data_IF_487071067426
#
_entry.id   IF_487071067426
#
_cell.length_a   1.000
_cell.length_b   1.000
_cell.length_c   1.000
_cell.angle_alpha   90.00
_cell.angle_beta   90.00
_cell.angle_gamma   90.00
#
_symmetry.space_group_name_H-M   'P 1'
#
loop_
_entity.id
_entity.type
_entity.pdbx_description
1 polymer ?
#
# COMPACT_ATOMS: atom_id res chain seq x y z
N UNK A 1 -72.94 -7.42 13.29
CA UNK A 1 -71.58 -8.11 13.97
C UNK A 1 -71.15 -7.83 14.84
N UNK A 2 -70.54 -9.37 15.46
CA UNK A 2 -70.20 -9.16 17.16
C UNK A 2 -68.68 -8.51 17.61
N UNK A 3 -68.80 -7.95 18.26
CA UNK A 3 -67.36 -7.59 18.81
C UNK A 3 -66.23 -8.42 18.63
N UNK A 4 -66.55 -9.74 19.33
CA UNK A 4 -65.23 -10.71 18.37
C UNK A 4 -64.84 -10.50 17.06
N UNK A 5 -65.90 -10.56 16.30
CA UNK A 5 -65.64 -10.44 14.75
C UNK A 5 -64.46 -8.95 14.37
N UNK A 6 -64.40 -7.74 15.01
CA UNK A 6 -63.81 -6.95 14.88
C UNK A 6 -62.07 -7.24 15.00
N UNK A 7 -61.97 -7.57 16.63
CA UNK A 7 -61.18 -7.85 17.05
C UNK A 7 -60.31 -9.27 16.07
N UNK A 8 -60.95 -9.68 15.25
CA UNK A 8 -60.10 -10.52 14.45
C UNK A 8 -60.04 -10.27 13.23
N UNK A 9 -60.49 -9.33 12.72
CA UNK A 9 -60.34 -8.64 11.38
C UNK A 9 -59.15 -7.42 11.51
N UNK A 10 -59.22 -6.66 12.63
CA UNK A 10 -58.42 -5.82 12.90
C UNK A 10 -56.35 -6.66 13.47
N UNK A 11 -56.64 -7.63 14.14
CA UNK A 11 -55.87 -8.27 14.50
C UNK A 11 -54.93 -9.29 13.60
N UNK A 12 -56.33 -9.49 12.25
CA UNK A 12 -55.45 -10.51 10.88
C UNK A 12 -54.87 -9.06 9.62
N UNK A 13 -55.36 -8.43 10.02
CA UNK A 13 -54.89 -7.10 9.32
C UNK A 13 -53.65 -6.47 9.86
N UNK A 14 -53.44 -6.20 11.22
CA UNK A 14 -52.16 -6.00 11.96
C UNK A 14 -50.75 -7.18 11.70
N UNK A 15 -51.22 -8.27 11.76
CA UNK A 15 -50.57 -9.50 11.47
C UNK A 15 -50.00 -9.73 10.10
N UNK A 16 -50.95 -9.64 9.12
CA UNK A 16 -50.41 -9.05 7.73
C UNK A 16 -49.37 -7.79 7.43
N UNK A 17 -50.30 -6.23 8.30
CA UNK A 17 -49.01 -5.69 7.92
C UNK A 17 -47.65 -5.84 8.56
N UNK A 18 -47.45 -6.57 9.58
CA UNK A 18 -46.23 -6.53 10.19
C UNK A 18 -45.26 -7.59 9.22
N UNK A 19 -45.78 -8.69 8.75
CA UNK A 19 -45.17 -9.72 7.97
C UNK A 19 -44.49 -8.88 6.48
N UNK A 20 -46.14 -7.96 5.52
CA UNK A 20 -45.84 -7.32 4.98
C UNK A 20 -44.24 -6.23 5.32
N UNK A 21 -44.31 -5.86 6.30
CA UNK A 21 -42.99 -4.67 6.38
C UNK A 21 -41.51 -5.76 6.76
N UNK A 22 -41.80 -6.71 7.64
CA UNK A 22 -40.97 -7.73 8.13
C UNK A 22 -40.41 -8.41 6.58
N UNK A 23 -41.10 -8.72 5.34
CA UNK A 23 -40.32 -9.50 3.77
C UNK A 23 -39.93 -8.35 3.34
N UNK A 24 -40.65 -7.11 3.32
CA UNK A 24 -40.07 -5.79 2.75
C UNK A 24 -38.68 -5.57 3.45
N UNK A 25 -38.70 -5.42 4.89
CA UNK A 25 -37.00 -5.27 5.36
C UNK A 25 -36.24 -6.86 4.83
N UNK A 26 -36.42 -7.80 5.42
CA UNK A 26 -35.54 -9.20 4.88
C UNK A 26 -35.29 -8.91 3.34
N UNK A 27 -35.96 -8.48 2.43
CA UNK A 27 -35.91 -8.66 0.91
C UNK A 27 -35.06 -7.18 0.48
N UNK A 28 -35.28 -6.11 1.53
CA UNK A 28 -33.51 -4.87 1.21
C UNK A 28 -32.78 -5.12 1.59
N UNK A 29 -32.74 -6.03 2.65
CA UNK A 29 -31.60 -6.28 3.24
C UNK A 29 -30.75 -7.33 2.13
N UNK A 30 -31.47 -8.47 2.30
CA UNK A 30 -30.93 -9.53 0.98
C UNK A 30 -30.81 -9.16 -0.31
N UNK A 31 -31.46 -7.99 -0.71
CA UNK A 31 -30.65 -7.69 -1.89
C UNK A 31 -29.83 -6.60 -1.85
N UNK A 32 -29.60 -5.57 -1.06
CA UNK A 32 -28.15 -5.33 -0.43
C UNK A 32 -27.36 -6.41 -0.32
N UNK A 33 -27.49 -6.84 0.30
CA UNK A 33 -26.23 -8.14 0.70
C UNK A 33 -26.22 -8.93 -0.80
N UNK A 34 -26.85 -9.09 -1.63
CA UNK A 34 -26.75 -9.75 -2.92
C UNK A 34 -25.86 -8.79 -3.52
N UNK A 35 -25.75 -7.56 -3.68
CA UNK A 35 -25.45 -6.66 -5.14
C UNK A 35 -23.80 -6.25 -4.00
N UNK A 36 -24.07 -6.47 -2.87
CA UNK A 36 -22.11 -6.53 -1.96
C UNK A 36 -21.62 -7.62 -2.56
N UNK A 37 -22.19 -8.65 -2.91
CA UNK A 37 -21.65 -9.95 -2.85
C UNK A 37 -21.32 -9.97 -4.37
N UNK A 38 -21.75 -9.37 -5.49
CA UNK A 38 -21.66 -8.93 -6.70
C UNK A 38 -20.61 -8.29 -6.83
N UNK A 39 -20.12 -6.97 -6.14
CA UNK A 39 -19.28 -5.94 -6.05
C UNK A 39 -18.00 -6.54 -5.78
N UNK A 40 -18.05 -7.53 -4.45
CA UNK A 40 -16.72 -8.16 -4.54
C UNK A 40 -16.18 -9.27 -5.27
N UNK A 41 -16.75 -10.00 -5.79
CA UNK A 41 -16.98 -10.80 -7.21
C UNK A 41 -16.29 -9.66 -7.95
N UNK A 42 -16.47 -9.13 -8.69
CA UNK A 42 -16.27 -8.05 -9.67
C UNK A 42 -14.82 -7.29 -9.37
N UNK A 43 -14.26 -6.61 -8.18
CA UNK A 43 -13.55 -6.75 -7.33
C UNK A 43 -12.23 -7.27 -7.30
N UNK A 44 -12.78 -8.30 -7.32
CA UNK A 44 -11.59 -9.57 -7.05
C UNK A 44 -11.29 -10.28 -7.98
N UNK A 45 -12.16 -10.37 -9.13
CA UNK A 45 -11.88 -10.67 -10.90
C UNK A 45 -11.18 -9.73 -11.33
N UNK A 46 -11.19 -8.41 -11.04
CA UNK A 46 -10.32 -7.78 -11.45
C UNK A 46 -8.90 -7.72 -10.81
N UNK A 47 -8.53 -7.99 -9.16
CA UNK A 47 -7.48 -7.44 -9.28
C UNK A 47 -6.98 -9.19 -9.07
N UNK A 48 -7.81 -10.53 -9.49
CA UNK A 48 -6.88 -11.49 -9.94
C UNK A 48 -6.36 -11.65 -11.32
N UNK A 49 -7.14 -10.70 -12.45
CA UNK A 49 -6.44 -10.18 -13.55
C UNK A 49 -5.49 -9.38 -13.68
N UNK A 50 -5.80 -8.18 -12.72
CA UNK A 50 -4.13 -7.61 -12.99
C UNK A 50 -2.76 -8.38 -12.63
N UNK A 51 -3.37 -9.09 -11.40
CA UNK A 51 -2.13 -9.71 -11.15
C UNK A 51 -1.79 -11.37 -11.84
N UNK A 52 -2.30 -11.37 -12.53
CA UNK A 52 -2.25 -12.21 -13.81
C UNK A 52 -1.66 -11.73 -15.11
N UNK A 53 -1.75 -10.64 -15.17
CA UNK A 53 -1.13 -9.52 -16.12
C UNK A 53 0.02 -9.15 -15.68
N UNK A 54 0.42 -8.82 -14.12
CA UNK A 54 1.94 -8.20 -14.08
C UNK A 54 2.55 -9.62 -14.18
N UNK A 55 1.93 -10.66 -13.68
CA UNK A 55 3.00 -12.27 -13.83
C UNK A 55 3.69 -12.47 -15.01
N UNK A 56 2.76 -12.00 -16.47
CA UNK A 56 2.84 -12.05 -17.52
C UNK A 56 4.35 -11.23 -17.93
N UNK A 57 4.10 -9.60 -17.27
CA UNK A 57 4.86 -8.61 -17.69
C UNK A 57 6.07 -9.06 -17.07
N UNK A 58 6.06 -9.60 -16.07
CA UNK A 58 7.85 -10.36 -15.61
C UNK A 58 8.25 -11.11 -16.16
N UNK A 59 7.31 -11.90 -16.23
CA UNK A 59 7.46 -13.50 -17.23
C UNK A 59 8.30 -12.89 -18.22
N UNK A 60 7.85 -11.90 -19.39
CA UNK A 60 8.07 -11.79 -21.00
C UNK A 60 9.33 -11.20 -21.25
N UNK A 61 9.58 -10.15 -19.79
CA UNK A 61 10.60 -9.41 -19.99
C UNK A 61 12.33 -10.30 -19.84
N UNK A 62 13.19 -10.25 -20.65
CA UNK A 62 14.00 -10.78 -20.90
C UNK A 62 14.79 -9.62 -19.38
N UNK A 63 15.45 -10.17 -18.16
CA UNK A 63 16.39 -9.33 -17.06
C UNK A 63 17.69 -10.37 -16.79
N UNK A 64 18.86 -9.44 -16.77
CA UNK A 64 20.04 -10.16 -16.38
C UNK A 64 20.34 -10.78 -14.96
N UNK A 65 19.05 -11.05 -14.32
CA UNK A 65 19.07 -12.40 -13.24
C UNK A 65 17.41 -13.06 -13.01
N UNK A 66 17.32 -14.23 -13.31
CA UNK A 66 16.52 -14.46 -13.85
C UNK A 66 15.86 -15.29 -12.74
N UNK A 67 17.11 -15.66 -11.34
CA UNK A 67 15.84 -15.82 -10.06
C UNK A 67 15.49 -14.99 -9.53
N UNK A 68 15.69 -13.71 -9.42
CA UNK A 68 14.84 -12.26 -8.52
C UNK A 68 13.67 -12.67 -9.74
N UNK A 69 13.66 -12.89 -10.69
CA UNK A 69 12.47 -12.93 -11.63
C UNK A 69 11.05 -14.27 -11.42
N UNK A 70 11.78 -15.23 -10.82
CA UNK A 70 11.32 -16.26 -10.58
C UNK A 70 10.66 -16.02 -9.55
N UNK A 71 11.09 -15.63 -7.62
CA UNK A 71 10.89 -15.31 -6.91
C UNK A 71 9.92 -14.10 -7.06
N UNK A 72 10.10 -12.90 -7.66
CA UNK A 72 8.92 -12.03 -7.90
C UNK A 72 7.54 -12.73 -8.67
N UNK A 73 7.86 -13.44 -9.12
CA UNK A 73 6.44 -13.95 -10.65
C UNK A 73 5.89 -15.22 -9.12
N UNK A 74 6.71 -16.00 -8.74
CA UNK A 74 6.14 -16.48 -7.14
C UNK A 74 5.57 -16.07 -6.19
N UNK A 75 5.80 -14.60 -5.83
CA UNK A 75 5.50 -14.05 -4.61
C UNK A 75 3.90 -13.78 -5.32
N UNK A 76 4.26 -13.06 -6.13
CA UNK A 76 2.63 -12.60 -7.28
C UNK A 76 1.33 -13.82 -7.53
N UNK A 77 2.31 -14.87 -7.98
CA UNK A 77 1.48 -15.86 -7.44
C UNK A 77 0.95 -16.25 -6.68
N UNK A 78 1.48 -16.31 -5.61
CA UNK A 78 0.94 -16.88 -4.28
C UNK A 78 0.19 -15.55 -3.56
N UNK A 79 0.55 -14.36 -4.10
CA UNK A 79 -0.45 -13.21 -3.86
C UNK A 79 -2.22 -13.71 -4.26
N UNK A 80 -2.04 -13.56 -5.87
CA UNK A 80 -3.48 -13.52 -6.47
C UNK A 80 -3.89 -15.38 -6.41
N UNK A 81 -3.56 -16.01 -5.29
CA UNK A 81 -4.22 -17.24 -4.94
C UNK A 81 -5.68 -17.54 -3.92
N UNK A 82 -5.57 -16.76 -3.20
CA UNK A 82 -6.91 -16.05 -2.22
C UNK A 82 -8.13 -15.61 -3.01
N UNK A 83 -7.64 -14.39 -4.04
CA UNK A 83 -8.50 -14.13 -5.33
C UNK A 83 -9.17 -14.68 -5.92
N UNK A 84 -7.96 -16.23 -6.61
CA UNK A 84 -8.74 -17.06 -7.38
C UNK A 84 -9.52 -17.95 -7.13
N UNK A 85 -9.43 -18.34 -5.83
CA UNK A 85 -10.32 -19.69 -4.91
C UNK A 85 -11.20 -19.61 -3.59
N UNK A 86 -11.66 -17.43 -3.48
CA UNK A 86 -12.72 -16.83 -2.70
C UNK A 86 -12.52 -17.28 -1.18
N UNK A 87 -10.96 -17.58 -0.63
CA UNK A 87 -10.93 -17.68 0.41
C UNK A 87 -10.25 -16.32 0.82
N UNK A 88 -10.87 -14.73 0.63
CA UNK A 88 -10.41 -13.82 1.14
C UNK A 88 -11.03 -13.77 2.56
N UNK A 89 -11.55 -14.19 3.50
CA UNK A 89 -11.42 -14.24 4.83
C UNK A 89 -11.38 -15.46 5.56
N UNK A 90 -10.60 -16.31 4.76
CA UNK A 90 -9.79 -17.56 5.37
C UNK A 90 -8.52 -16.80 5.99
N UNK A 91 -8.26 -17.07 6.83
CA UNK A 91 -7.01 -16.84 7.57
C UNK A 91 -5.77 -17.71 7.33
N UNK A 92 -6.19 -19.04 7.01
CA UNK A 92 -5.56 -20.02 6.73
C UNK A 92 -4.48 -19.58 5.30
N UNK A 93 -5.54 -19.25 4.29
CA UNK A 93 -5.30 -19.11 3.12
C UNK A 93 -3.88 -17.80 3.07
N UNK A 94 -3.79 -16.83 4.15
CA UNK A 94 -2.98 -16.04 4.01
C UNK A 94 -1.87 -16.08 4.82
N UNK A 95 -2.09 -17.30 5.74
CA UNK A 95 -0.96 -17.55 6.30
C UNK A 95 -0.17 -18.20 5.46
N UNK A 96 -0.46 -19.35 4.49
CA UNK A 96 0.00 -19.55 3.42
C UNK A 96 0.50 -18.60 2.43
N UNK A 97 0.02 -17.74 2.13
CA UNK A 97 0.73 -16.51 1.70
C UNK A 97 1.94 -15.74 2.10
N UNK A 98 1.69 -15.87 3.58
CA UNK A 98 2.91 -15.07 3.79
C UNK A 98 4.01 -15.89 4.11
N UNK A 99 3.60 -17.32 4.22
CA UNK A 99 4.94 -18.56 4.46
C UNK A 99 5.78 -18.40 3.17
N UNK A 100 4.74 -18.71 2.20
CA UNK A 100 5.22 -18.48 0.63
C UNK A 100 6.56 -16.78 0.37
N UNK A 101 5.86 -15.92 0.57
CA UNK A 101 6.38 -14.37 1.20
C UNK A 101 7.69 -14.99 1.42
N UNK A 102 7.93 -15.90 2.88
CA UNK A 102 8.99 -15.76 3.99
C UNK A 102 9.88 -16.46 2.98
N UNK A 103 9.57 -17.70 2.48
CA UNK A 103 10.12 -18.98 1.46
C UNK A 103 10.89 -17.91 0.43
N UNK A 104 10.63 -17.37 -0.58
CA UNK A 104 11.05 -16.45 -1.26
C UNK A 104 12.13 -15.53 -1.14
N UNK A 105 11.86 -14.62 0.67
CA UNK A 105 12.75 -14.36 0.62
C UNK A 105 14.09 -14.76 1.14
N UNK A 106 14.08 -15.95 1.51
CA UNK A 106 14.76 -16.71 2.30
C UNK A 106 15.85 -17.44 0.96
N UNK A 107 14.80 -17.54 -0.01
CA UNK A 107 15.86 -18.36 -1.07
C UNK A 107 16.42 -16.86 -1.79
N UNK A 108 15.90 -15.90 -1.66
CA UNK A 108 16.60 -14.89 -2.29
C UNK A 108 18.38 -14.52 -1.14
N UNK A 109 17.95 -14.26 0.18
CA UNK A 109 19.35 -14.06 0.61
C UNK A 109 20.21 -15.70 0.57
N UNK A 110 19.69 -16.77 0.12
CA UNK A 110 20.81 -17.56 -0.10
C UNK A 110 21.42 -17.43 -1.39
N UNK A 111 20.87 -16.66 -2.05
CA UNK A 111 21.47 -16.14 -3.52
C UNK A 111 22.62 -15.85 -3.11
N UNK A 112 22.24 -14.56 -2.69
CA UNK A 112 23.32 -13.76 -2.38
C UNK A 112 24.39 -13.88 -1.54
N UNK A 113 24.06 -14.95 -0.39
CA UNK A 113 25.26 -15.71 0.57
C UNK A 113 26.03 -16.32 -0.26
N UNK A 114 25.82 -16.95 -1.08
CA UNK A 114 26.66 -17.99 -2.64
C UNK A 114 27.39 -17.03 -2.92
N UNK A 115 27.23 -15.85 -3.24
CA UNK A 115 27.88 -15.08 -3.93
C UNK A 115 29.41 -13.75 -2.85
N UNK A 116 29.01 -14.63 -1.76
CA UNK A 116 30.03 -13.86 -0.98
C UNK A 116 31.01 -14.73 -0.08
N UNK A 117 32.19 -15.30 -0.87
CA UNK A 117 33.03 -16.01 0.40
C UNK A 117 34.39 -16.42 -1.06
N UNK A 118 35.25 -16.20 -0.53
CA UNK A 118 36.20 -16.33 0.23
C UNK A 118 36.80 -15.00 1.23
N UNK A 119 37.12 -14.40 2.68
CA UNK A 119 38.59 -14.14 3.28
C UNK A 119 37.49 -13.05 3.98
N UNK A 120 37.39 -12.93 4.72
CA UNK A 120 37.98 -12.48 6.77
C UNK A 120 37.01 -12.83 7.48
N UNK A 121 37.86 -13.92 8.59
CA UNK A 121 36.99 -14.06 9.74
C UNK A 121 36.56 -12.69 10.43
N UNK A 122 35.15 -12.31 10.20
CA UNK A 122 35.07 -11.24 11.39
C UNK A 122 33.63 -12.37 12.37
N UNK A 123 34.48 -12.14 13.82
CA UNK A 123 34.20 -12.33 14.80
C UNK A 123 32.51 -11.43 14.78
N UNK A 124 31.48 -11.89 14.38
CA UNK A 124 30.08 -10.88 14.40
C UNK A 124 29.67 -12.00 15.51
N UNK A 125 29.63 -11.66 16.83
CA UNK A 125 28.77 -12.24 18.08
C UNK A 125 27.14 -11.33 17.26
N UNK A 126 26.20 -12.38 18.08
CA UNK A 126 24.77 -12.67 17.57
C UNK A 126 24.41 -11.37 17.95
N UNK A 127 24.49 -10.08 17.85
CA UNK A 127 23.85 -9.09 18.31
C UNK A 127 22.33 -9.25 17.44
N UNK A 128 21.76 -8.78 17.91
CA UNK A 128 20.20 -8.23 17.29
C UNK A 128 20.07 -6.94 16.57
N UNK A 129 20.66 -7.06 15.73
CA UNK A 129 21.16 -5.93 14.64
C UNK A 129 19.62 -5.94 13.08
N UNK A 130 18.28 -6.30 13.52
CA UNK A 130 17.38 -5.97 12.58
C UNK A 130 17.90 -4.07 12.51
N UNK A 131 19.40 -3.82 11.35
CA UNK A 131 19.52 -2.59 11.12
C UNK A 131 18.21 -2.15 10.07
N UNK A 132 16.90 -1.39 10.95
CA UNK A 132 15.97 -0.71 10.26
C UNK A 132 16.48 0.59 10.12
N UNK A 133 16.75 0.77 9.04
CA UNK A 133 16.83 1.83 8.53
C UNK A 133 16.15 3.04 9.60
N UNK A 134 17.00 3.82 10.15
CA UNK A 134 17.00 4.88 10.90
C UNK A 134 16.10 5.83 10.81
N UNK A 135 14.67 6.25 11.89
CA UNK A 135 13.64 6.85 11.39
C UNK A 135 14.54 8.21 10.42
N UNK A 136 15.64 8.38 11.08
CA UNK A 136 16.14 9.59 10.50
C UNK A 136 16.67 9.85 9.47
N UNK A 137 17.43 8.55 8.67
CA UNK A 137 17.23 7.83 7.49
C UNK A 137 16.46 7.97 6.40
N UNK A 138 15.23 7.20 6.90
CA UNK A 138 14.43 7.27 6.36
C UNK A 138 13.66 8.78 5.79
N UNK A 139 13.55 9.90 6.82
CA UNK A 139 13.37 11.10 6.64
C UNK A 139 14.12 11.98 5.73
N UNK A 140 15.50 11.94 5.77
CA UNK A 140 16.55 12.13 4.94
C UNK A 140 16.61 11.64 3.04
N UNK A 141 15.93 9.80 3.41
CA UNK A 141 15.68 9.58 1.76
C UNK A 141 15.03 10.42 1.01
N UNK A 142 13.43 10.82 2.01
CA UNK A 142 12.28 11.39 1.59
C UNK A 142 12.48 12.42 1.09
N UNK A 143 13.45 13.08 1.93
CA UNK A 143 13.64 14.68 1.69
C UNK A 143 14.74 14.63 0.31
N UNK A 144 15.83 13.79 0.29
CA UNK A 144 16.48 13.83 -0.90
C UNK A 144 15.76 13.62 -2.15
N UNK A 145 14.47 12.62 -1.95
CA UNK A 145 13.68 12.38 -3.28
C UNK A 145 12.53 13.73 -3.53
N UNK A 146 12.60 14.44 -2.65
CA UNK A 146 12.28 15.80 -2.54
C UNK A 146 12.55 16.59 -3.20
N UNK A 147 14.17 17.04 -2.56
CA UNK A 147 14.79 17.90 -3.59
C UNK A 147 15.07 17.37 -5.00
N UNK A 148 15.85 16.30 -5.72
CA UNK A 148 15.64 15.46 -6.48
C UNK A 148 14.58 15.84 -7.27
N UNK A 149 13.16 15.58 -6.85
CA UNK A 149 11.69 16.00 -7.61
C UNK A 149 11.95 17.51 -7.55
N UNK A 150 12.20 18.37 -6.98
CA UNK A 150 12.42 19.86 -7.49
C UNK A 150 12.81 20.41 -8.60
N UNK A 151 14.50 19.65 -8.48
CA UNK A 151 15.52 19.91 -9.21
C UNK A 151 14.91 19.66 -10.48
N UNK A 152 14.38 18.10 -10.85
CA UNK A 152 13.61 17.57 -11.68
C UNK A 152 12.57 18.74 -12.61
N UNK A 153 11.75 19.10 -11.86
CA UNK A 153 10.61 19.98 -12.38
C UNK A 153 11.45 20.96 -12.43
N UNK A 154 12.32 21.80 -12.32
CA UNK A 154 13.09 22.97 -12.60
C UNK A 154 13.67 22.91 -14.35
N UNK A 155 14.27 21.42 -14.26
CA UNK A 155 15.06 21.41 -15.61
C UNK A 155 13.98 20.30 -16.44
N UNK A 156 12.54 20.49 -16.17
CA UNK A 156 11.55 20.30 -16.77
C UNK A 156 11.35 21.69 -17.43
N UNK A 157 10.87 22.83 -16.50
CA UNK A 157 10.32 24.17 -16.74
C UNK A 157 11.40 24.72 -17.94
N UNK A 158 12.75 25.10 -17.60
CA UNK A 158 13.52 25.13 -18.58
C UNK A 158 13.93 24.74 -19.82
N UNK A 159 13.64 23.19 -19.98
CA UNK A 159 13.20 22.55 -21.02
C UNK A 159 11.89 23.23 -22.26
N UNK A 160 10.71 23.35 -21.15
CA UNK A 160 9.76 23.78 -22.10
C UNK A 160 9.79 25.26 -22.70
N UNK A 161 10.63 25.98 -21.71
CA UNK A 161 11.12 27.65 -22.25
C UNK A 161 11.47 27.51 -23.67
N UNK A 162 12.23 26.81 -23.29
CA UNK A 162 13.58 26.89 -24.43
C UNK A 162 12.67 26.01 -25.80
N UNK A 163 11.53 25.29 -25.74
CA UNK A 163 11.00 24.60 -26.64
C UNK A 163 9.84 25.56 -27.11
N UNK A 164 9.73 26.21 -26.43
CA UNK A 164 8.75 27.64 -27.20
C UNK A 164 9.27 28.50 -27.58
N UNK A 165 10.18 28.90 -27.29
CA UNK A 165 11.77 30.10 -27.76
C UNK A 165 11.66 28.97 -29.79
N UNK A 166 11.99 27.56 -29.51
CA UNK A 166 12.46 27.07 -30.51
C UNK A 166 11.57 26.62 -31.50
N UNK A 167 10.13 27.43 -31.12
CA UNK A 167 8.88 27.18 -31.89
C UNK A 167 8.62 28.45 -32.75
N UNK A 168 9.11 29.57 -31.80
CA UNK A 168 9.11 30.99 -31.83
C UNK A 168 10.14 31.08 -32.98
N UNK A 169 11.18 30.95 -33.56
CA UNK A 169 11.95 31.12 -34.29
C UNK A 169 11.74 30.03 -35.51
N UNK A 170 10.97 29.01 -35.27
CA UNK A 170 10.64 28.01 -36.53
C UNK A 170 9.82 29.23 -37.29
N UNK A 171 8.63 29.78 -36.86
CA UNK A 171 7.61 30.63 -37.08
C UNK A 171 8.34 31.18 -37.70
N UNK A 172 9.67 32.12 -37.54
CA UNK A 172 10.17 33.42 -37.95
C UNK A 172 10.73 32.67 -39.06
N UNK A 173 11.09 31.91 -39.00
CA UNK A 173 12.27 30.74 -40.29
C UNK A 173 11.13 30.48 -41.10
N UNK A 174 9.87 29.75 -41.10
CA UNK A 174 8.86 30.14 -41.69
C UNK A 174 7.97 30.99 -42.26
N UNK A 175 7.99 32.39 -41.79
CA UNK A 175 8.07 33.62 -42.64
C UNK A 175 8.94 34.03 -43.51
N UNK A 176 9.99 33.75 -43.25
CA UNK A 176 11.67 34.12 -44.21
C UNK A 176 11.02 32.99 -45.40
N UNK A 177 10.63 31.68 -45.41
CA UNK A 177 11.14 30.77 -45.91
C UNK A 177 10.00 31.42 -47.42
N UNK A 178 8.78 31.94 -46.70
CA UNK A 178 7.43 32.19 -47.47
C UNK A 178 7.77 33.23 -48.18
N UNK A 179 8.60 34.27 -48.31
CA UNK A 179 8.94 35.19 -48.48
C UNK A 179 10.28 35.14 -49.55
N UNK A 180 11.21 33.91 -49.17
CA UNK A 180 12.12 33.73 -50.36
C UNK A 180 11.57 32.61 -51.51
N UNK A 181 10.60 32.07 -51.22
CA UNK A 181 9.79 31.22 -51.91
C UNK A 181 9.30 32.16 -53.42
N UNK A 182 8.62 33.40 -52.70
CA UNK A 182 8.07 34.17 -53.26
C UNK A 182 9.04 34.52 -54.44
N UNK A 183 9.85 34.75 -53.12
CA UNK A 183 11.21 35.66 -54.30
C UNK A 183 11.84 34.71 -55.50
N UNK A 184 12.04 33.31 -55.40
CA UNK A 184 12.53 32.44 -56.31
C UNK A 184 11.48 31.51 -56.99
N UNK A 185 10.15 32.04 -57.40
CA UNK A 185 9.21 31.73 -57.74
C UNK A 185 9.83 32.24 -59.26
N UNK A 186 10.68 32.18 -59.88
CA UNK A 186 11.14 33.07 -61.48
C UNK A 186 11.72 32.26 -61.83
N UNK A 187 12.61 31.16 -60.98
CA UNK A 187 13.62 30.18 -61.66
C UNK A 187 13.45 28.70 -60.86
N UNK A 188 12.22 28.09 -61.65
CA UNK A 188 11.68 26.73 -60.95
C UNK A 188 13.14 25.54 -61.11
N UNK A 189 13.84 25.84 -61.88
CA UNK A 189 14.57 24.58 -63.07
C UNK A 189 15.69 25.00 -62.18
N UNK A 190 16.41 26.03 -60.89
CA UNK A 190 17.74 25.96 -60.53
C UNK A 190 17.19 24.94 -59.32
N UNK A 191 19.25 24.57 -59.11
CA UNK A 191 19.51 23.58 -58.19
C UNK A 191 18.90 24.09 -56.98
N UNK A 192 18.86 25.48 -56.73
CA UNK A 192 18.35 26.39 -55.28
C UNK A 192 17.18 25.79 -55.09
N UNK A 193 16.24 25.39 -55.78
CA UNK A 193 14.80 25.10 -55.59
C UNK A 193 14.68 23.82 -55.02
N UNK A 194 15.54 22.61 -55.54
CA UNK A 194 15.43 21.30 -54.97
C UNK A 194 16.42 21.44 -53.42
N UNK A 195 17.07 22.38 -53.43
CA UNK A 195 17.99 22.25 -51.86
C UNK A 195 16.65 23.35 -51.07
N UNK A 196 15.83 24.10 -51.93
CA UNK A 196 15.18 25.01 -50.99
C UNK A 196 13.75 23.82 -50.34
N UNK A 197 13.37 23.12 -50.85
CA UNK A 197 12.90 21.88 -50.92
C UNK A 197 12.99 21.00 -50.03
N UNK A 198 14.40 20.08 -50.18
CA UNK A 198 14.62 19.90 -48.81
C UNK A 198 14.75 20.28 -47.76
N UNK A 199 15.01 21.66 -47.59
CA UNK A 199 15.23 22.01 -46.32
C UNK A 199 13.90 22.38 -46.08
N UNK A 200 12.66 22.49 -46.46
CA UNK A 200 11.29 22.75 -45.93
C UNK A 200 10.75 21.48 -45.54
N UNK A 201 11.62 19.63 -45.99
CA UNK A 201 10.80 19.09 -45.95
C UNK A 201 11.63 18.36 -44.90
N UNK A 202 12.98 18.85 -44.52
CA UNK A 202 13.46 18.78 -43.22
C UNK A 202 12.62 19.61 -42.05
N UNK A 203 12.82 20.74 -42.52
CA UNK A 203 11.98 21.76 -41.75
C UNK A 203 10.54 20.87 -40.92
N UNK A 204 9.68 20.27 -42.11
CA UNK A 204 8.67 19.90 -41.26
C UNK A 204 9.04 18.63 -40.33
N UNK A 205 9.67 17.65 -40.67
CA UNK A 205 10.26 16.31 -40.44
C UNK A 205 10.52 16.90 -38.61
N UNK A 206 11.19 17.95 -38.25
CA UNK A 206 12.23 18.82 -37.13
C UNK A 206 10.75 19.29 -36.32
N UNK A 207 9.76 19.84 -36.91
CA UNK A 207 8.20 20.10 -36.54
C UNK A 207 8.01 18.69 -35.91
N UNK A 208 7.39 17.98 -36.66
CA UNK A 208 6.83 16.67 -36.00
C UNK A 208 7.33 15.78 -34.99
N UNK A 209 8.70 16.39 -34.99
CA UNK A 209 9.49 15.61 -33.99
C UNK A 209 9.65 16.41 -32.61
N UNK A 210 9.68 18.14 -32.33
CA UNK A 210 9.41 19.04 -31.38
C UNK A 210 7.32 18.62 -30.99
N UNK A 211 7.03 18.34 -31.90
CA UNK A 211 5.70 17.98 -31.25
C UNK A 211 5.32 16.91 -30.64
N UNK A 212 6.17 16.06 -31.00
CA UNK A 212 6.23 14.52 -30.29
C UNK A 212 7.31 14.29 -29.09
N UNK A 213 8.28 15.32 -28.77
CA UNK A 213 8.65 15.83 -28.02
C UNK A 213 7.91 16.31 -26.95
N UNK A 214 7.06 17.73 -27.08
CA UNK A 214 6.54 18.12 -26.49
C UNK A 214 5.12 17.35 -25.94
N UNK A 215 4.58 16.32 -26.35
CA UNK A 215 3.68 15.62 -25.69
C UNK A 215 3.98 14.89 -24.96
N UNK A 216 5.18 14.01 -24.84
CA UNK A 216 6.03 13.38 -23.91
C UNK A 216 6.07 13.93 -22.86
N UNK A 217 7.15 15.32 -22.90
CA UNK A 217 7.03 15.91 -21.69
C UNK A 217 5.92 16.21 -21.05
N UNK A 218 4.83 16.81 -21.85
CA UNK A 218 3.58 16.89 -21.06
C UNK A 218 3.03 15.65 -20.29
N UNK A 219 3.36 14.48 -20.88
CA UNK A 219 3.16 13.83 -20.20
C UNK A 219 3.90 13.35 -18.64
N UNK A 220 5.22 13.36 -19.25
CA UNK A 220 6.34 13.40 -18.26
C UNK A 220 5.96 14.20 -17.06
N UNK A 221 5.72 15.72 -17.11
CA UNK A 221 4.72 16.84 -16.07
C UNK A 221 3.97 15.50 -15.43
N UNK A 222 3.01 15.21 -15.69
CA UNK A 222 1.82 14.80 -15.41
C UNK A 222 2.33 13.54 -14.12
N UNK A 223 3.47 12.83 -14.86
CA UNK A 223 4.06 10.96 -14.20
C UNK A 223 4.81 12.03 -12.70
N UNK A 224 5.47 13.12 -12.83
CA UNK A 224 5.80 14.04 -12.05
C UNK A 224 5.29 14.51 -10.89
N UNK A 225 3.80 14.86 -11.37
CA UNK A 225 3.11 15.39 -10.21
C UNK A 225 2.05 14.33 -9.54
N UNK A 226 2.04 13.31 -10.11
CA UNK A 226 1.71 11.66 -9.37
C UNK A 226 2.47 11.44 -8.44
N UNK A 227 3.79 11.56 -9.13
CA UNK A 227 4.70 10.95 -8.04
C UNK A 227 5.00 11.75 -6.81
N UNK A 228 4.77 12.97 -6.78
CA UNK A 228 4.94 13.92 -5.87
C UNK A 228 3.85 14.00 -4.84
N UNK A 229 2.32 13.36 -5.62
CA UNK A 229 1.35 13.23 -4.64
C UNK A 229 1.46 12.11 -3.84
N UNK A 230 2.10 10.93 -4.40
CA UNK A 230 2.43 9.36 -3.77
C UNK A 230 3.37 9.82 -2.86
N UNK A 231 4.31 10.66 -3.26
CA UNK A 231 5.61 10.98 -2.22
C UNK A 231 5.09 11.26 -1.03
N UNK A 232 4.20 12.22 -1.18
CA UNK A 232 3.32 13.14 0.54
C UNK A 232 2.83 12.50 1.19
N UNK A 233 1.86 11.62 0.05
CA UNK A 233 1.00 10.06 1.15
C UNK A 233 1.68 9.44 1.60
N UNK A 234 2.88 8.74 0.89
CA UNK A 234 4.15 8.07 2.07
C UNK A 234 4.30 8.41 2.99
N UNK A 235 4.63 10.35 3.11
CA UNK A 235 5.29 10.71 4.33
C UNK A 235 3.76 11.07 5.42
N UNK A 236 2.90 11.19 4.86
CA UNK A 236 1.15 11.01 6.00
C UNK A 236 1.21 9.79 6.39
N UNK A 237 1.35 8.96 5.37
CA UNK A 237 1.30 7.36 6.37
C UNK A 237 2.46 7.33 7.28
N UNK A 238 3.91 7.26 7.06
CA UNK A 238 5.13 7.15 8.00
C UNK A 238 4.32 7.78 9.19
N UNK A 239 4.22 9.42 9.45
CA UNK A 239 4.04 10.08 10.41
C UNK A 239 2.80 9.37 11.16
N UNK A 240 1.71 9.10 10.58
CA UNK A 240 0.81 8.28 11.36
C UNK A 240 1.13 7.00 11.93
N UNK A 241 1.99 5.77 11.38
CA UNK A 241 2.77 5.04 12.02
C UNK A 241 3.79 5.87 12.94
N UNK A 242 4.50 6.71 12.95
CA UNK A 242 4.82 6.71 13.84
C UNK A 242 4.45 7.23 15.22
N UNK A 243 3.01 7.88 15.03
CA UNK A 243 2.23 8.36 16.47
C UNK A 243 1.60 6.89 16.75
N UNK A 244 1.17 6.28 16.23
CA UNK A 244 0.25 5.30 16.65
C UNK A 244 1.75 4.35 17.42
N UNK A 245 2.65 4.28 16.89
CA UNK A 245 3.76 2.86 17.89
C UNK A 245 4.44 4.18 19.15
N UNK A 246 4.36 5.38 18.89
CA UNK A 246 4.62 5.86 20.19
C UNK A 246 3.24 5.76 21.27
N UNK A 247 2.19 5.88 20.70
CA UNK A 247 1.08 5.61 21.85
C UNK A 247 0.94 4.42 22.07
N UNK A 248 1.05 3.42 21.40
CA UNK A 248 1.48 1.97 21.79
C UNK A 248 2.49 1.51 22.85
N UNK A 249 3.82 2.49 22.93
CA UNK A 249 4.29 2.19 23.52
C UNK A 249 4.40 2.91 25.27
N UNK A 250 3.60 4.26 24.89
CA UNK A 250 3.08 4.59 26.02
C UNK A 250 1.75 3.83 27.13
N UNK A 251 1.20 3.17 25.80
CA UNK A 251 0.17 1.75 26.98
C UNK A 251 0.88 0.88 27.60
N UNK A 252 2.01 0.70 26.62
CA UNK A 252 2.56 -0.54 27.12
C UNK A 252 3.54 -0.30 28.41
N UNK A 253 3.96 1.06 28.48
CA UNK A 253 4.60 1.31 29.93
C UNK A 253 3.47 1.52 30.95
N UNK A 254 2.73 2.08 30.65
CA UNK A 254 1.28 2.16 31.30
C UNK A 254 1.14 0.81 32.22
N UNK A 255 0.64 0.09 31.14
CA UNK A 255 0.12 -1.81 31.70
C UNK A 255 1.25 -2.22 32.37
N UNK A 256 2.49 -1.82 32.12
CA UNK A 256 3.28 -2.63 32.84
C UNK A 256 3.76 -2.03 34.26
N UNK A 257 3.41 -0.79 34.40
CA UNK A 257 3.60 -0.27 35.99
C UNK A 257 2.27 -0.03 36.68
N UNK A 258 0.76 -0.43 35.56
CA UNK A 258 -0.04 -0.98 36.48
C UNK A 258 -0.09 -2.34 37.19
N UNK A 259 0.77 -3.62 36.36
CA UNK A 259 1.15 -5.31 36.37
C UNK A 259 2.17 -4.77 37.55
N UNK A 260 2.88 -4.02 37.57
CA UNK A 260 3.51 -4.14 38.93
C UNK A 260 2.92 -3.35 40.08
N UNK A 261 2.01 -2.73 40.21
CA UNK A 261 0.89 -2.30 41.20
C UNK A 261 -0.04 -3.59 41.63
N UNK A 262 -0.75 -4.14 40.36
CA UNK A 262 -1.15 -5.18 40.68
C UNK A 262 -0.31 -6.23 41.48
N UNK A 263 0.84 -6.28 41.16
CA UNK A 263 1.64 -7.64 42.18
C UNK A 263 2.01 -7.25 43.32
N UNK A 264 2.29 -5.92 43.63
CA UNK A 264 2.86 -5.62 44.82
C UNK A 264 1.42 -5.57 45.86
N UNK A 265 0.29 -5.36 45.19
CA UNK A 265 -0.85 -5.79 45.99
C UNK A 265 -1.32 -7.02 46.20
N UNK A 266 -0.92 -7.75 45.31
CA UNK A 266 -1.03 -9.42 45.79
C UNK A 266 -0.36 -10.07 46.42
N UNK A 267 0.94 -9.20 46.62
CA UNK A 267 1.91 -9.63 47.84
C UNK A 267 1.82 -9.46 49.18
N UNK A 268 0.87 -8.44 49.15
CA UNK A 268 0.88 -7.62 50.00
C UNK A 268 -0.78 -8.43 50.94
N UNK A 269 -1.78 -9.28 49.99
CA UNK A 269 -2.67 -9.96 50.25
C UNK A 269 -2.26 -10.90 50.73
N UNK A 270 -1.20 -11.72 50.01
CA UNK A 270 -0.95 -13.07 50.41
C UNK A 270 -0.08 -13.21 51.81
N UNK A 271 0.78 -11.91 52.34
CA UNK A 271 1.02 -12.14 53.31
C UNK A 271 0.04 -11.79 54.59
N UNK A 272 -1.12 -11.37 54.11
CA UNK A 272 -2.30 -10.78 54.99
C UNK A 272 -2.70 -12.52 54.95
N UNK A 273 -3.26 -12.98 54.09
CA UNK A 273 -3.87 -14.37 54.29
C UNK A 273 -3.28 -15.12 55.31
N UNK A 274 -1.86 -15.30 55.02
CA UNK A 274 -0.60 -16.42 55.60
C UNK A 274 -0.57 -15.74 57.34
N UNK A 275 -0.76 -15.01 57.44
CA UNK A 275 -0.85 -14.08 58.99
C UNK A 275 -2.34 -14.73 59.56
N UNK A 276 -3.41 -14.57 58.77
CA UNK A 276 -4.77 -14.89 59.26
C UNK A 276 -4.92 -16.41 59.27
N UNK A 277 -4.50 -17.30 58.30
CA UNK A 277 -3.56 -18.62 58.68
C UNK A 277 -3.13 -19.13 59.73
N UNK A 278 -1.84 -18.57 59.92
CA UNK A 278 -1.03 -18.40 60.86
C UNK A 278 -2.38 -18.09 62.49
N UNK A 279 -2.58 -17.36 62.69
CA UNK A 279 -3.43 -16.75 63.62
C UNK A 279 -4.47 -17.69 63.76
N UNK A 280 -5.63 -18.01 62.53
CA UNK A 280 -6.73 -19.72 62.67
C UNK A 280 -6.45 -20.76 63.58
N UNK A 281 -4.90 -20.94 62.75
CA UNK A 281 -4.05 -22.41 63.43
C UNK A 281 -3.74 -22.38 64.85
N UNK A 282 -3.64 -21.35 65.27
CA UNK A 282 -3.04 -20.91 66.99
C UNK A 282 -4.60 -21.07 67.45
N UNK A 283 -5.28 -20.11 67.31
CA UNK A 283 -6.78 -20.49 68.00
C UNK A 283 -7.26 -21.85 67.93
N UNK A 284 -7.61 -22.43 66.42
CA UNK A 284 -7.66 -23.57 66.60
C UNK A 284 -6.70 -24.60 67.92
N UNK A 285 -5.35 -24.75 68.29
CA UNK A 285 -4.89 -25.42 68.30
C UNK A 285 -5.05 -24.99 69.90
N UNK A 286 -5.49 -24.18 70.51
CA UNK A 286 -5.97 -23.17 71.92
C UNK A 286 -7.40 -24.07 72.12
N UNK A 287 -8.41 -24.22 71.18
CA UNK A 287 -9.60 -24.44 71.28
C UNK A 287 -9.11 -26.43 71.03
N UNK A 288 -8.50 -26.62 70.38
CA UNK A 288 -8.16 -27.96 71.09
C UNK A 288 -7.77 -28.33 72.23
N UNK A 289 -6.90 -28.04 72.70
CA UNK A 289 -6.31 -28.21 74.18
C UNK A 289 -7.26 -27.81 74.90
N UNK A 290 -7.72 -26.86 74.83
CA UNK A 290 -9.64 -26.74 75.86
C UNK A 290 -10.32 -27.98 76.27
N UNK A 291 -10.71 -28.47 74.79
CA UNK A 291 -11.55 -29.62 74.78
C UNK A 291 -10.43 -30.74 75.49
N UNK A 292 -9.54 -30.71 74.79
CA UNK A 292 -8.95 -32.28 75.40
C UNK A 292 -8.46 -32.17 77.22
N UNK A 293 -8.73 -31.12 77.59
CA UNK A 293 -8.37 -31.14 79.11
C UNK A 293 -9.78 -31.03 79.94
N UNK A 294 -11.03 -31.20 78.74
CA UNK A 294 -12.13 -31.05 79.90
C UNK A 294 -12.55 -32.85 79.83
N UNK A 295 -12.31 -33.57 79.45
CA UNK A 295 -12.27 -35.00 79.13
C UNK A 295 -11.41 -35.68 80.01
#
# INVERSE_FOLDING_TARGET
MTPAHYVWIYGLAEALALSLVLTALFGIQWWRLRRDRQKLEQTRRAIAGMLKQEIGRITSKPTARPELRKSRADCLAALAKPFKTRQLADEEAWRAVMENVGQCFDHLMRTTQEVSEPGHPSVLDASDDTDGLSTAELDSGIDSLLTGYQAGKSAIETNREATAELKRNYQQLQLANRNLRHKLQLDKNSDLWQLFETYERNNAVFMKTLSVKERSYNLLVKEFEALRESLQHLQAIIGNYRKSVHKLLLERSGLAEENKQLREQHEVTDRLVTRLNRNYDTLRNEYTKLFETIR
#
